data_IF_074630515530
#
_entry.id   IF_074630515530
#
_cell.length_a   1.000
_cell.length_b   1.000
_cell.length_c   1.000
_cell.angle_alpha   90.00
_cell.angle_beta   90.00
_cell.angle_gamma   90.00
#
_symmetry.space_group_name_H-M   'P 1'
#
loop_
_entity.id
_entity.type
_entity.pdbx_description
1 polymer ?
#
# COMPACT_ATOMS: atom_id res chain seq x y z
N UNK A 1 -8.15 -7.91 9.30
CA UNK A 1 -6.73 -7.39 9.48
C UNK A 1 -5.93 -7.22 11.14
N UNK A 2 -6.67 -7.21 11.53
CA UNK A 2 -5.91 -7.33 13.59
C UNK A 2 -5.53 -8.39 13.82
N UNK A 3 -6.38 -9.73 12.72
CA UNK A 3 -6.02 -11.07 13.39
C UNK A 3 -4.35 -11.30 12.78
N UNK A 4 -4.34 -10.63 11.44
CA UNK A 4 -3.00 -11.01 10.68
C UNK A 4 -2.01 -10.04 11.30
N UNK A 5 -1.92 -8.77 11.80
CA UNK A 5 -0.92 -8.04 12.81
C UNK A 5 -0.80 -8.39 13.88
N UNK A 6 -1.65 -9.12 14.80
CA UNK A 6 -1.46 -10.05 15.74
C UNK A 6 -0.28 -11.59 15.10
N UNK A 7 -0.77 -11.70 14.22
CA UNK A 7 0.59 -13.00 14.00
C UNK A 7 1.71 -13.09 13.83
N UNK A 8 1.79 -11.41 12.95
CA UNK A 8 3.23 -11.38 12.61
C UNK A 8 3.97 -10.43 13.80
N UNK A 9 2.85 -9.84 15.24
CA UNK A 9 3.43 -9.74 16.25
C UNK A 9 4.25 -10.66 16.79
N UNK A 10 3.36 -12.02 16.79
CA UNK A 10 3.56 -13.52 17.66
C UNK A 10 4.72 -13.84 16.49
N UNK A 11 4.57 -13.48 15.28
CA UNK A 11 6.12 -14.47 14.41
C UNK A 11 7.37 -13.63 14.95
N UNK A 12 7.32 -12.30 14.92
CA UNK A 12 8.37 -11.92 15.40
C UNK A 12 9.09 -12.39 16.75
N UNK A 13 7.92 -12.62 17.70
CA UNK A 13 8.68 -13.17 18.81
C UNK A 13 9.41 -14.68 18.63
N UNK A 14 8.44 -15.04 17.85
CA UNK A 14 8.78 -16.22 17.70
C UNK A 14 10.27 -16.36 17.24
N UNK A 15 10.42 -15.78 16.15
CA UNK A 15 11.56 -15.76 15.32
C UNK A 15 13.18 -15.43 16.10
N UNK A 16 12.61 -14.30 16.94
CA UNK A 16 13.33 -14.00 18.15
C UNK A 16 13.99 -15.20 18.88
N UNK A 17 13.33 -15.82 19.34
CA UNK A 17 13.40 -17.21 20.74
C UNK A 17 14.14 -18.22 19.70
N UNK A 18 13.48 -18.18 18.48
CA UNK A 18 13.92 -19.64 17.38
C UNK A 18 15.33 -19.21 17.06
N UNK A 19 16.54 -18.02 17.25
CA UNK A 19 17.03 -17.06 17.11
C UNK A 19 17.76 -16.49 15.75
N UNK A 20 16.59 -16.76 15.17
CA UNK A 20 16.35 -15.53 13.71
C UNK A 20 16.18 -14.10 14.04
N UNK A 21 16.67 -13.54 15.09
CA UNK A 21 16.67 -11.87 15.55
C UNK A 21 17.13 -10.93 14.61
N UNK A 22 18.60 -11.26 14.16
CA UNK A 22 18.75 -10.33 12.87
C UNK A 22 17.61 -10.25 12.01
N UNK A 23 16.95 -11.10 11.62
CA UNK A 23 15.42 -10.47 10.40
C UNK A 23 14.63 -9.87 11.14
N UNK A 24 14.04 -10.25 12.61
CA UNK A 24 13.22 -9.01 13.13
C UNK A 24 14.08 -7.86 13.56
N UNK A 25 15.25 -7.85 13.94
CA UNK A 25 16.01 -6.13 13.20
C UNK A 25 15.66 -5.59 12.42
N UNK A 26 16.21 -6.36 11.21
CA UNK A 26 15.98 -5.69 9.90
C UNK A 26 14.06 -5.78 9.71
N UNK A 27 13.44 -6.40 9.60
CA UNK A 27 11.96 -6.13 9.80
C UNK A 27 11.32 -4.88 10.30
N UNK A 28 12.05 -4.84 11.34
CA UNK A 28 11.68 -3.34 12.30
C UNK A 28 12.21 -1.82 12.05
N UNK A 29 13.48 -1.92 11.35
CA UNK A 29 14.07 -1.00 10.59
C UNK A 29 13.49 -0.95 9.22
N UNK A 30 12.95 -1.71 8.59
CA UNK A 30 12.61 -1.48 7.17
C UNK A 30 11.00 -0.75 7.83
N UNK A 31 10.15 -1.47 8.66
CA UNK A 31 8.88 -1.34 8.88
C UNK A 31 9.12 0.20 9.33
N UNK A 32 10.16 0.78 10.62
CA UNK A 32 10.34 2.41 10.45
C UNK A 32 10.21 3.27 9.37
N UNK A 33 11.27 2.90 8.62
CA UNK A 33 11.62 3.76 7.55
C UNK A 33 10.14 3.88 6.55
N UNK A 34 9.87 2.51 6.26
CA UNK A 34 8.22 2.66 5.87
C UNK A 34 7.21 3.54 6.51
N UNK A 35 7.29 3.55 7.49
CA UNK A 35 6.23 3.91 8.36
C UNK A 35 6.38 5.70 8.34
N UNK A 36 7.53 6.31 8.20
CA UNK A 36 8.48 7.89 7.75
C UNK A 36 7.98 7.69 6.77
N UNK A 37 8.49 6.96 5.33
CA UNK A 37 7.71 7.40 4.17
C UNK A 37 6.32 7.77 3.95
N UNK A 38 5.73 6.58 3.99
CA UNK A 38 4.33 6.92 4.46
C UNK A 38 3.53 7.81 5.12
N UNK A 39 4.53 8.34 5.79
CA UNK A 39 4.17 9.95 6.66
C UNK A 39 4.63 10.73 5.54
N UNK A 40 5.37 10.75 4.63
CA UNK A 40 5.55 12.05 3.70
C UNK A 40 4.99 11.87 2.68
N UNK A 41 4.15 10.66 2.07
CA UNK A 41 3.17 10.63 0.98
C UNK A 41 2.45 11.36 1.59
N UNK A 42 1.71 12.26 -0.03
CA UNK A 42 0.68 13.46 0.53
C UNK A 42 -0.24 12.43 0.82
N UNK A 43 -0.74 13.60 1.89
CA UNK A 43 -2.16 12.76 2.59
C UNK A 43 -3.36 13.44 1.55
N UNK A 44 -3.43 14.17 0.86
CA UNK A 44 -4.13 15.39 -0.30
C UNK A 44 -3.68 14.50 -1.34
N UNK A 45 -4.99 13.51 -1.94
CA UNK A 45 -5.05 13.79 -3.29
C UNK A 45 -5.28 15.46 -3.63
N UNK A 46 -6.04 16.11 -2.56
CA UNK A 46 -6.18 17.81 -2.93
C UNK A 46 -5.24 18.51 -3.48
N UNK A 47 -3.79 19.10 -2.93
CA UNK A 47 -3.23 19.22 -3.86
C UNK A 47 -3.52 19.49 -5.40
N UNK A 48 -2.16 18.28 -5.64
CA UNK A 48 -2.65 17.78 -6.90
C UNK A 48 -3.77 17.68 -7.90
N UNK A 49 -4.69 17.28 -7.02
CA UNK A 49 -6.00 17.21 -7.72
C UNK A 49 -6.65 18.36 -8.19
N UNK A 50 -6.58 19.75 -7.28
CA UNK A 50 -7.26 20.40 -7.42
C UNK A 50 -6.21 21.45 -8.41
N UNK A 51 -5.07 21.33 -8.13
CA UNK A 51 -4.09 21.56 -9.46
C UNK A 51 -4.67 21.06 -11.06
N UNK A 52 -4.91 19.38 -10.84
CA UNK A 52 -5.35 18.97 -12.08
C UNK A 52 -6.86 19.36 -12.58
N UNK A 53 -7.70 19.65 -11.75
CA UNK A 53 -9.00 20.33 -11.91
C UNK A 53 -8.79 21.60 -12.86
N UNK A 54 -7.85 22.98 -11.64
CA UNK A 54 -7.70 24.16 -12.28
C UNK A 54 -7.42 24.16 -13.72
N UNK A 55 -6.02 23.12 -13.94
CA UNK A 55 -6.09 22.50 -15.44
C UNK A 55 -7.12 22.75 -16.24
N UNK A 56 -7.82 21.46 -15.76
CA UNK A 56 -9.02 21.14 -16.89
C UNK A 56 -10.07 21.81 -17.13
N UNK A 57 -10.37 22.63 -16.05
CA UNK A 57 -11.43 24.02 -15.72
C UNK A 57 -10.40 25.32 -16.79
N UNK A 58 -9.53 25.41 -17.13
CA UNK A 58 -9.24 26.34 -17.73
C UNK A 58 -8.80 26.10 -19.10
N UNK A 59 -9.70 24.90 -19.76
CA UNK A 59 -9.90 24.88 -21.15
C UNK A 59 -8.70 23.39 -21.50
N UNK A 60 -7.95 23.20 -21.04
CA UNK A 60 -7.15 22.07 -21.23
C UNK A 60 -7.33 20.81 -20.26
N UNK A 61 -8.90 20.25 -20.18
CA UNK A 61 -9.10 19.10 -19.65
C UNK A 61 -8.28 17.66 -19.79
N UNK A 62 -7.83 17.47 -21.26
CA UNK A 62 -6.83 16.46 -21.50
C UNK A 62 -5.69 16.37 -20.52
N UNK A 63 -5.33 17.50 -20.43
CA UNK A 63 -3.73 17.60 -19.21
C UNK A 63 -4.40 17.28 -18.11
N UNK A 64 -5.28 17.96 -17.45
CA UNK A 64 -5.96 17.92 -16.26
C UNK A 64 -6.87 16.63 -15.46
N UNK A 65 -7.16 15.67 -17.07
CA UNK A 65 -7.34 14.16 -16.97
C UNK A 65 -6.07 13.42 -16.52
N UNK A 66 -4.49 13.53 -17.14
CA UNK A 66 -3.79 12.81 -17.24
C UNK A 66 -2.86 13.51 -15.92
N UNK A 67 -3.18 14.89 -15.74
CA UNK A 67 -2.44 15.05 -14.07
C UNK A 67 -3.41 14.34 -13.05
N UNK A 68 -4.19 14.36 -13.13
CA UNK A 68 -5.78 13.61 -12.05
C UNK A 68 -4.91 11.79 -12.13
N UNK A 69 -5.21 11.24 -13.02
CA UNK A 69 -4.57 9.87 -13.15
C UNK A 69 -3.29 10.04 -12.61
N UNK A 70 -1.94 10.99 -12.98
CA UNK A 70 -0.63 10.60 -12.30
C UNK A 70 -0.88 10.21 -10.70
N UNK A 71 -1.65 11.15 -10.32
CA UNK A 71 -1.73 11.67 -9.03
C UNK A 71 -2.35 10.81 -8.33
N UNK A 72 -3.17 9.97 -8.89
CA UNK A 72 -4.15 9.17 -8.34
C UNK A 72 -3.15 7.27 -8.02
N UNK A 73 -2.54 7.44 -8.91
CA UNK A 73 -1.67 6.21 -9.21
C UNK A 73 -0.34 6.02 -8.56
N UNK A 74 0.22 7.42 -7.76
CA UNK A 74 1.18 7.69 -6.72
C UNK A 74 1.40 6.44 -5.62
N UNK A 75 0.42 6.64 -4.49
CA UNK A 75 0.23 5.72 -3.80
C UNK A 75 0.21 4.09 -4.10
N UNK A 76 -0.71 3.98 -4.50
CA UNK A 76 -0.98 2.66 -5.54
C UNK A 76 0.48 2.10 -6.23
N UNK A 77 0.99 2.78 -6.83
CA UNK A 77 2.97 2.37 -7.20
C UNK A 77 3.56 2.10 -5.44
N UNK A 78 3.58 3.35 -4.99
CA UNK A 78 4.61 3.23 -4.05
C UNK A 78 3.98 1.79 -3.15
N UNK A 79 2.67 1.47 -2.96
CA UNK A 79 2.44 -0.01 -2.17
C UNK A 79 3.19 -1.32 -2.58
N UNK A 80 3.20 -1.06 -4.08
CA UNK A 80 3.26 -2.35 -4.83
C UNK A 80 5.31 -2.57 -4.58
N UNK A 81 5.76 -1.28 -5.20
CA UNK A 81 7.03 -0.88 -4.78
C UNK A 81 7.68 -1.56 -3.71
N UNK A 82 7.05 -1.20 -2.31
CA UNK A 82 7.28 -1.96 -0.69
C UNK A 82 7.32 -3.41 -0.63
N UNK A 83 6.24 -3.50 -1.38
CA UNK A 83 5.60 -5.00 -1.32
C UNK A 83 6.49 -6.18 -2.26
N UNK A 84 7.25 -5.38 -3.05
CA UNK A 84 8.04 -6.32 -4.16
C UNK A 84 9.40 -6.10 -3.03
N UNK A 85 10.00 -4.96 -2.54
CA UNK A 85 10.97 -4.56 -2.09
C UNK A 85 11.03 -5.52 -0.70
N UNK A 86 10.10 -5.34 0.06
CA UNK A 86 10.31 -6.07 1.52
C UNK A 86 9.84 -7.56 1.11
N UNK A 87 9.32 -8.53 0.02
CA UNK A 87 9.42 -9.72 -0.52
C UNK A 87 10.88 -9.90 -0.54
N UNK A 88 11.49 -8.92 -1.92
CA UNK A 88 12.68 -9.42 -1.92
C UNK A 88 13.52 -9.22 -1.05
N UNK A 89 13.40 -8.96 0.10
CA UNK A 89 14.73 -8.63 1.39
C UNK A 89 14.46 -10.15 2.30
N UNK A 90 13.11 -10.61 2.28
CA UNK A 90 13.09 -11.84 2.99
C UNK A 90 13.21 -12.90 2.42
N UNK A 91 13.19 -12.83 0.45
CA UNK A 91 13.23 -14.16 -0.17
C UNK A 91 15.34 -13.87 0.39
N UNK A 92 16.33 -13.34 0.05
CA UNK A 92 17.03 -13.23 0.63
C UNK A 92 18.11 -13.57 1.39
N UNK A 93 16.89 -13.27 2.68
CA UNK A 93 17.96 -13.45 4.06
C UNK A 93 16.13 -14.48 4.74
N UNK A 94 16.65 -16.23 4.50
CA UNK A 94 15.52 -16.95 4.64
C UNK A 94 15.48 -17.24 5.74
N UNK A 95 14.23 -16.79 6.56
CA UNK A 95 14.16 -17.86 7.89
C UNK A 95 14.46 -19.28 8.34
N UNK A 96 14.78 -19.68 9.36
CA UNK A 96 14.63 -21.17 9.88
C UNK A 96 13.50 -21.96 9.84
N UNK A 97 12.13 -21.08 9.87
CA UNK A 97 10.96 -21.28 9.82
C UNK A 97 10.10 -20.72 8.62
N UNK A 98 10.32 -20.62 7.85
CA UNK A 98 9.44 -20.07 6.44
C UNK A 98 8.38 -19.47 6.74
N UNK A 99 6.92 -20.54 7.33
CA UNK A 99 6.13 -19.70 7.44
C UNK A 99 6.25 -18.61 8.49
N UNK A 100 6.88 -18.41 9.40
CA UNK A 100 7.04 -17.30 10.39
C UNK A 100 7.71 -15.92 9.85
N UNK A 101 8.62 -16.12 8.65
CA UNK A 101 9.20 -15.49 8.31
C UNK A 101 8.27 -14.69 7.32
N UNK A 102 7.43 -15.30 6.30
CA UNK A 102 6.35 -14.98 5.96
C UNK A 102 5.07 -13.95 6.65
N UNK A 103 4.82 -14.74 7.59
CA UNK A 103 3.91 -13.71 8.44
C UNK A 103 4.80 -12.39 9.06
N UNK A 104 5.84 -12.61 9.60
CA UNK A 104 6.55 -11.50 9.89
C UNK A 104 6.66 -10.75 8.86
N UNK A 105 6.71 -10.80 7.48
CA UNK A 105 7.50 -9.85 6.04
C UNK A 105 6.19 -9.50 5.93
N UNK A 106 5.00 -10.38 6.00
CA UNK A 106 3.58 -9.77 5.17
C UNK A 106 3.13 -8.10 6.46
N UNK A 107 3.61 -8.38 7.95
CA UNK A 107 3.44 -7.84 8.60
C UNK A 107 4.23 -6.08 8.96
N UNK A 108 5.52 -6.35 8.63
CA UNK A 108 6.08 -5.64 7.45
C UNK A 108 5.97 -4.21 6.04
N UNK A 109 5.73 -5.15 5.41
CA UNK A 109 5.05 -4.78 4.07
C UNK A 109 3.75 -3.87 4.33
N UNK A 110 2.85 -4.29 5.30
CA UNK A 110 1.41 -4.06 5.23
C UNK A 110 1.10 -2.94 6.47
N UNK A 111 2.00 -3.25 7.59
CA UNK A 111 2.08 -2.19 8.49
C UNK A 111 1.87 -0.72 8.65
N UNK A 112 2.34 -0.24 7.70
CA UNK A 112 2.78 1.29 7.68
C UNK A 112 1.24 1.66 7.03
N UNK A 113 0.67 0.91 5.93
CA UNK A 113 -0.61 1.31 5.65
C UNK A 113 -1.80 1.19 6.59
N UNK A 114 -1.96 0.06 6.79
CA UNK A 114 -2.67 0.07 8.37
C UNK A 114 -2.81 1.12 9.34
N UNK A 115 -1.75 1.40 9.37
CA UNK A 115 -1.49 2.29 10.97
C UNK A 115 -2.01 4.15 10.09
N UNK A 116 -1.41 4.16 8.95
CA UNK A 116 -2.14 5.27 7.93
C UNK A 116 -3.29 5.57 8.28
N UNK A 117 -3.87 4.00 8.15
CA UNK A 117 -5.87 3.95 7.57
C UNK A 117 -6.06 4.59 9.12
N UNK A 118 -5.38 3.76 9.87
CA UNK A 118 -6.54 4.01 11.67
C UNK A 118 -6.08 5.94 12.19
N UNK A 119 -4.91 6.31 11.90
CA UNK A 119 -4.45 7.69 12.13
C UNK A 119 -5.21 8.51 11.20
N UNK A 120 -5.97 8.55 10.23
CA UNK A 120 -6.48 9.10 9.16
C UNK A 120 -8.02 10.22 9.68
N UNK A 121 -8.06 11.24 9.23
CA UNK A 121 -8.94 11.68 9.38
C UNK A 121 -10.08 11.57 8.93
N UNK A 122 -11.21 12.01 9.37
CA UNK A 122 -12.99 10.97 8.99
C UNK A 122 -13.07 11.67 7.80
N UNK A 123 -12.14 12.86 6.66
CA UNK A 123 -12.95 12.73 6.33
C UNK A 123 -12.11 11.81 4.60
N UNK A 124 -10.79 11.11 5.41
CA UNK A 124 -9.76 10.42 4.33
C UNK A 124 -9.76 9.15 4.84
N UNK A 125 -10.55 8.72 6.18
CA UNK A 125 -10.35 6.96 6.10
C UNK A 125 -10.60 6.32 5.57
N UNK A 126 -12.15 6.62 4.78
CA UNK A 126 -12.09 5.34 3.78
C UNK A 126 -11.19 4.97 2.88
N UNK A 127 -11.25 6.15 1.58
CA UNK A 127 -9.90 5.96 1.19
C UNK A 127 -8.46 5.22 1.44
N UNK A 128 -8.33 5.79 2.73
CA UNK A 128 -6.98 5.14 3.28
C UNK A 128 -7.22 3.92 4.14
N UNK A 129 -8.30 3.26 4.16
CA UNK A 129 -8.90 2.07 4.59
C UNK A 129 -8.39 1.39 3.17
N UNK A 130 -9.36 1.81 2.19
CA UNK A 130 -9.24 0.93 0.93
C UNK A 130 -7.92 0.90 0.26
N UNK A 131 -7.23 1.56 0.56
CA UNK A 131 -5.16 1.43 0.36
C UNK A 131 -5.01 0.51 1.25
N UNK A 132 -4.91 0.38 2.69
CA UNK A 132 -4.54 -0.72 3.72
C UNK A 132 -5.13 -1.93 3.14
N UNK A 133 -6.31 -1.88 2.38
CA UNK A 133 -6.62 -3.16 2.05
C UNK A 133 -6.34 -3.89 1.17
N UNK A 134 -6.06 -2.78 0.16
CA UNK A 134 -5.63 -3.18 -1.02
C UNK A 134 -3.98 -3.36 -1.15
N UNK A 135 -3.00 -2.99 0.09
CA UNK A 135 -1.77 -3.11 0.42
C UNK A 135 -1.46 -4.62 0.76
N UNK A 136 -2.63 -4.98 1.87
CA UNK A 136 -2.35 -6.60 2.22
C UNK A 136 -3.02 -7.96 1.50
N UNK A 137 -4.23 -7.41 0.24
CA UNK A 137 -4.30 -8.19 -0.75
C UNK A 137 -2.93 -8.23 -1.80
N UNK A 138 -2.65 -6.80 -2.38
CA UNK A 138 -1.36 -7.06 -3.19
C UNK A 138 -0.18 -7.65 -2.64
N UNK A 139 0.29 -7.57 -1.01
CA UNK A 139 1.01 -8.25 -0.69
C UNK A 139 0.81 -10.03 -1.02
N UNK A 140 -0.49 -10.35 -0.66
CA UNK A 140 -0.69 -11.92 -0.48
C UNK A 140 -0.65 -12.80 -2.03
N UNK A 141 -1.13 -11.52 -3.06
CA UNK A 141 -1.23 -12.22 -3.83
C UNK A 141 0.59 -12.46 -4.97
N UNK A 142 1.05 -11.35 -4.61
CA UNK A 142 2.66 -11.29 -4.95
C UNK A 142 3.32 -12.33 -4.03
N UNK A 143 3.26 -12.63 -3.03
CA UNK A 143 4.18 -13.26 -2.47
C UNK A 143 3.60 -14.80 -2.48
N UNK A 144 2.35 -15.38 -2.78
CA UNK A 144 1.73 -16.44 -3.20
C UNK A 144 2.13 -17.22 -4.47
N UNK A 145 2.46 -16.07 -5.53
CA UNK A 145 2.90 -15.66 -7.05
C UNK A 145 4.13 -16.19 -6.80
N UNK A 146 4.88 -15.62 -6.15
CA UNK A 146 6.44 -15.52 -6.11
C UNK A 146 6.27 -17.41 -5.89
N UNK A 147 6.45 -16.99 -3.87
CA UNK A 147 6.85 -18.06 -3.52
C UNK A 147 6.27 -20.12 -3.65
N UNK A 148 4.83 -19.42 -3.89
CA UNK A 148 3.90 -20.84 -4.36
C UNK A 148 3.93 -21.57 -5.68
N UNK A 149 3.98 -20.73 -6.24
CA UNK A 149 3.79 -20.81 -7.87
C UNK A 149 5.41 -20.65 -8.38
N UNK A 150 6.16 -20.28 -8.53
CA UNK A 150 7.29 -20.18 -8.32
C UNK A 150 7.46 -19.49 -9.67
N UNK A 151 6.35 -18.25 -10.11
CA UNK A 151 6.75 -17.45 -10.76
C UNK A 151 7.55 -15.88 -10.72
N UNK A 152 7.67 -16.16 -12.05
CA UNK A 152 8.96 -15.22 -12.28
C UNK A 152 8.70 -13.64 -11.32
N UNK A 153 8.97 -12.88 -10.51
CA UNK A 153 9.24 -11.53 -9.52
C UNK A 153 8.15 -10.63 -11.12
N UNK A 154 8.48 -10.31 -12.02
CA UNK A 154 7.94 -9.26 -13.15
C UNK A 154 6.96 -9.63 -13.01
N UNK A 155 6.39 -11.27 -13.12
CA UNK A 155 4.76 -11.39 -13.26
C UNK A 155 4.20 -11.29 -11.79
N UNK A 156 4.86 -11.98 -10.89
CA UNK A 156 4.22 -11.23 -9.47
C UNK A 156 3.66 -10.16 -9.11
N UNK A 157 4.79 -9.09 -9.99
CA UNK A 157 4.54 -7.56 -9.95
C UNK A 157 3.09 -7.26 -11.00
N UNK A 158 2.82 -7.84 -11.70
CA UNK A 158 2.01 -7.42 -12.50
C UNK A 158 0.13 -8.09 -11.77
N UNK A 159 0.58 -9.03 -10.78
CA UNK A 159 -0.72 -9.86 -10.11
C UNK A 159 -0.66 -8.87 -9.26
N UNK A 160 0.42 -7.90 -8.61
CA UNK A 160 0.50 -7.51 -7.14
C UNK A 160 -0.31 -6.38 -7.47
N UNK A 161 -0.42 -5.61 -8.86
CA UNK A 161 -1.46 -4.37 -9.15
C UNK A 161 -2.41 -4.42 -9.11
N UNK A 162 -2.97 -5.86 -9.50
CA UNK A 162 -4.78 -5.73 -9.49
C UNK A 162 -5.66 -5.55 -8.10
N UNK A 163 -5.10 -5.66 -7.72
CA UNK A 163 -5.87 -5.42 -6.14
C UNK A 163 -5.80 -3.22 -6.25
N UNK A 164 -4.82 -2.58 -6.94
CA UNK A 164 -4.38 -1.67 -6.59
C UNK A 164 -5.16 -0.28 -7.85
N UNK A 165 -6.05 -1.57 -8.59
CA UNK A 165 -6.94 -0.43 -8.99
C UNK A 165 -8.04 -0.12 -8.45
N UNK A 166 -8.48 -0.68 -7.33
CA UNK A 166 -9.49 0.07 -6.94
C UNK A 166 -9.47 1.21 -6.16
N UNK A 167 -8.00 1.04 -5.31
CA UNK A 167 -7.88 2.98 -4.49
C UNK A 167 -7.09 3.82 -5.84
N UNK A 168 -7.19 3.09 -7.05
CA UNK A 168 -6.22 4.13 -8.01
C UNK A 168 -8.11 4.78 -8.69
N UNK A 169 -8.63 3.96 -8.87
CA UNK A 169 -10.17 4.14 -9.58
C UNK A 169 -10.97 5.39 -8.53
N UNK A 170 -10.79 4.63 -7.34
CA UNK A 170 -11.32 5.60 -6.24
C UNK A 170 -10.83 7.03 -6.27
N UNK A 171 -9.40 7.35 -6.28
CA UNK A 171 -8.39 8.16 -6.15
C UNK A 171 -9.53 9.36 -7.34
N UNK A 172 -8.87 8.53 -8.28
CA UNK A 172 -9.67 9.39 -9.65
C UNK A 172 -10.72 9.82 -9.79
N UNK A 173 -11.74 9.09 -9.28
CA UNK A 173 -12.85 9.50 -9.28
C UNK A 173 -13.01 10.85 -8.09
N UNK A 174 -12.07 10.81 -7.19
CA UNK A 174 -12.51 11.71 -6.26
C UNK A 174 -11.52 12.97 -7.04
N UNK A 175 -10.63 13.30 -7.36
CA UNK A 175 -9.79 13.97 -8.46
C UNK A 175 -10.87 14.64 -9.79
N UNK A 176 -11.49 13.74 -10.18
CA UNK A 176 -12.22 14.48 -11.62
C UNK A 176 -13.96 14.49 -11.06
N UNK A 177 -14.33 14.22 -9.93
CA UNK A 177 -15.69 14.39 -9.45
C UNK A 177 -16.17 15.87 -9.14
N UNK A 178 -16.45 16.48 -10.04
CA UNK A 178 -16.96 17.95 -9.72
C UNK A 178 -17.52 18.00 -8.50
N UNK A 179 -17.08 18.74 -7.94
CA UNK A 179 -18.04 19.19 -5.83
C UNK A 179 -19.37 19.20 -6.43
N UNK A 180 -19.51 19.93 -7.79
CA UNK A 180 -21.28 20.14 -8.05
C UNK A 180 -22.58 18.80 -7.84
N UNK A 181 -21.33 17.51 -8.57
CA UNK A 181 -22.23 16.17 -9.01
C UNK A 181 -22.89 15.83 -7.28
N UNK A 182 -21.55 15.87 -6.31
CA UNK A 182 -21.62 15.07 -5.23
C UNK A 182 -22.64 16.32 -4.27
N UNK A 183 -23.09 17.41 -4.71
CA UNK A 183 -23.84 18.22 -3.73
C UNK A 183 -24.97 18.16 -3.86
N UNK A 184 -25.01 17.74 -5.20
CA UNK A 184 -26.69 16.54 -5.55
C UNK A 184 -27.07 15.83 -4.90
N UNK A 185 -25.57 15.00 -4.44
CA UNK A 185 -26.00 13.44 -3.55
C UNK A 185 -25.83 13.84 -1.97
N UNK A 186 -27.31 14.67 -1.17
CA UNK A 186 -27.20 14.49 -0.09
C UNK A 186 -27.88 12.87 0.51
N UNK A 187 -27.01 12.68 1.12
CA UNK A 187 -27.13 10.99 2.29
C UNK A 187 -27.20 11.96 3.66
#
# INVERSE_FOLDING_TARGET
>A
MAALSALAVISALALTVLGDAHLVVLGFAVASLLFVLASLLPREDGFLADRARQVAETGRRRLGYCLAAICSAIIPAVIVLVNVQVLSCFVDDPSTVPVLGWLFSYGVATGAWTLRAQIADRRFRTLSSIQAYAAHFSYALLSISVLAFGMEVSAGILISTIPQVLPFMVGLFLALADRNALRDVQI
#
